data_IF_186364844479
#
_entry.id   IF_186364844479
#
_cell.length_a   1.000
_cell.length_b   1.000
_cell.length_c   1.000
_cell.angle_alpha   90.00
_cell.angle_beta   90.00
_cell.angle_gamma   90.00
#
_symmetry.space_group_name_H-M   'P 1'
#
loop_
_entity.id
_entity.type
_entity.pdbx_description
1 polymer ?
#
# COMPACT_ATOMS: atom_id res chain seq x y z
N UNK A 1 -15.80 -18.13 18.02
CA UNK A 1 -16.43 -17.04 17.43
C UNK A 1 -15.72 -16.13 17.73
N UNK A 2 -14.91 -15.28 18.58
CA UNK A 2 -13.78 -14.07 18.75
C UNK A 2 -12.82 -14.90 17.73
N UNK A 3 -12.47 -16.10 17.61
CA UNK A 3 -11.01 -16.44 17.05
C UNK A 3 -11.14 -16.21 15.64
N UNK A 4 -12.35 -16.20 14.80
CA UNK A 4 -12.68 -15.41 13.45
C UNK A 4 -12.14 -14.25 13.34
N UNK A 5 -12.42 -12.99 14.35
CA UNK A 5 -12.70 -11.77 14.18
C UNK A 5 -11.04 -11.89 14.50
N UNK A 6 -10.61 -12.59 15.35
CA UNK A 6 -9.47 -12.19 16.06
C UNK A 6 -8.32 -12.45 14.46
N UNK A 7 -8.66 -13.68 13.82
CA UNK A 7 -7.80 -13.90 12.60
C UNK A 7 -7.92 -12.37 11.50
N UNK A 8 -9.32 -12.66 11.44
CA UNK A 8 -9.25 -11.45 10.88
C UNK A 8 -8.51 -9.84 10.75
N UNK A 9 -8.64 -9.80 12.37
CA UNK A 9 -8.13 -8.54 12.90
C UNK A 9 -5.98 -8.44 12.59
N UNK A 10 -5.96 -9.86 11.97
CA UNK A 10 -4.44 -10.52 12.35
C UNK A 10 -3.80 -10.52 11.11
N UNK A 11 -4.06 -8.95 10.14
CA UNK A 11 -3.68 -9.22 8.72
C UNK A 11 -2.48 -8.29 8.83
N UNK A 12 -1.64 -8.88 7.87
CA UNK A 12 0.31 -8.59 7.47
C UNK A 12 -0.13 -6.80 7.30
N UNK A 13 -1.03 -6.39 6.81
CA UNK A 13 -1.18 -4.66 6.20
C UNK A 13 -1.68 -4.35 7.60
N UNK A 14 -1.99 -4.39 8.72
CA UNK A 14 -1.86 -4.03 9.89
C UNK A 14 -0.59 -3.49 10.53
N UNK A 15 0.25 -3.83 9.84
CA UNK A 15 1.87 -3.58 10.40
C UNK A 15 2.29 -2.26 9.67
N UNK A 16 1.47 -1.98 8.11
CA UNK A 16 1.84 -0.56 7.47
C UNK A 16 1.41 1.10 8.34
N UNK A 17 2.40 1.57 7.79
CA UNK A 17 2.00 2.88 8.40
C UNK A 17 0.68 2.88 7.73
N UNK A 18 -0.35 3.48 8.74
CA UNK A 18 -1.62 3.96 8.25
C UNK A 18 -1.78 5.59 7.94
N UNK A 19 -1.72 6.08 6.89
CA UNK A 19 -1.88 7.63 6.57
C UNK A 19 -3.35 8.14 6.57
N UNK A 20 -3.62 8.78 7.36
CA UNK A 20 -5.01 9.63 7.22
C UNK A 20 -5.77 10.52 6.39
N UNK A 21 -4.71 11.16 5.62
CA UNK A 21 -5.25 12.29 5.13
C UNK A 21 -3.80 12.50 4.09
N UNK A 22 -4.31 13.03 2.92
CA UNK A 22 -3.85 13.83 1.48
C UNK A 22 -2.76 14.44 2.10
N UNK A 23 -2.68 15.24 3.09
CA UNK A 23 -1.51 16.40 3.65
C UNK A 23 -0.72 14.89 4.10
N UNK A 24 -1.16 14.37 5.24
CA UNK A 24 0.02 13.33 5.61
C UNK A 24 0.62 12.50 4.38
N UNK A 25 0.21 11.74 3.61
CA UNK A 25 0.63 11.32 2.10
C UNK A 25 1.53 11.79 1.61
N UNK A 26 1.53 13.35 1.69
CA UNK A 26 2.54 13.86 1.11
C UNK A 26 3.99 14.22 1.75
N UNK A 27 3.76 14.52 3.00
CA UNK A 27 4.59 14.44 4.14
C UNK A 27 5.25 13.26 4.05
N UNK A 28 4.75 12.07 4.40
CA UNK A 28 5.65 10.81 4.22
C UNK A 28 5.96 10.43 2.82
N UNK A 29 6.23 10.78 1.90
CA UNK A 29 6.45 10.53 0.53
C UNK A 29 7.84 11.50 0.48
N UNK A 30 7.28 12.59 1.34
CA UNK A 30 8.87 13.74 1.26
C UNK A 30 9.65 13.48 2.56
N UNK A 31 9.02 12.95 3.53
CA UNK A 31 10.61 11.70 4.46
C UNK A 31 10.80 10.67 3.67
N UNK A 32 10.60 9.54 2.65
CA UNK A 32 10.69 8.86 2.06
C UNK A 32 12.26 9.08 1.00
N UNK A 33 11.79 10.59 0.26
CA UNK A 33 12.07 10.66 -0.70
C UNK A 33 13.77 11.40 0.32
N UNK A 34 13.51 12.06 1.34
CA UNK A 34 14.64 12.43 1.73
C UNK A 34 15.37 11.34 2.20
N UNK A 35 15.13 10.19 2.43
CA UNK A 35 15.99 9.11 3.41
C UNK A 35 16.81 8.22 1.86
N UNK A 36 15.93 8.42 0.65
CA UNK A 36 16.63 7.65 -0.68
C UNK A 36 15.55 6.69 -0.71
N UNK A 37 14.23 6.28 0.21
CA UNK A 37 13.56 5.49 -0.23
C UNK A 37 12.46 5.48 -0.91
N UNK A 38 12.17 4.35 -1.63
CA UNK A 38 10.62 4.21 -2.35
C UNK A 38 9.60 3.92 -1.61
N UNK A 39 8.76 3.66 -2.15
CA UNK A 39 7.40 3.84 -1.17
C UNK A 39 6.44 2.86 -2.21
N UNK A 40 5.96 1.81 -1.11
CA UNK A 40 4.30 1.36 -2.18
C UNK A 40 3.66 1.68 -0.78
N UNK A 41 2.12 2.49 -1.61
CA UNK A 41 0.96 3.13 -0.96
C UNK A 41 -0.23 2.16 -1.21
N UNK A 42 -0.85 1.42 0.24
CA UNK A 42 -2.05 -0.02 -0.48
C UNK A 42 -3.34 0.78 0.33
N UNK A 43 -3.90 1.12 -1.17
CA UNK A 43 -5.45 1.90 -0.43
C UNK A 43 -6.34 0.47 -0.47
N UNK A 44 -6.99 0.54 0.62
CA UNK A 44 -8.07 -0.58 1.22
C UNK A 44 -9.06 0.03 2.21
N UNK A 45 -10.22 -1.34 2.29
CA UNK A 45 -11.15 -1.25 2.65
C UNK A 45 -11.53 -2.31 3.64
N UNK A 46 -12.34 -2.06 4.67
CA UNK A 46 -12.70 -3.46 5.10
C UNK A 46 -14.28 -4.01 4.65
N UNK A 47 -14.92 -2.84 4.01
CA UNK A 47 -15.68 -4.13 2.66
C UNK A 47 -15.28 -4.67 1.94
N UNK A 48 -13.94 -4.22 1.40
CA UNK A 48 -13.35 -4.81 -0.02
C UNK A 48 -12.90 -6.07 0.03
N UNK A 49 -13.90 -7.16 -0.29
CA UNK A 49 -13.74 -8.17 -0.71
C UNK A 49 -12.24 -8.90 -1.11
N UNK A 50 -11.51 -8.47 -2.16
CA UNK A 50 -10.75 -8.30 -2.71
C UNK A 50 -9.25 -7.96 -2.43
N UNK A 51 -9.92 -7.01 -1.39
CA UNK A 51 -8.61 -6.71 -0.34
C UNK A 51 -8.34 -7.78 0.82
N UNK A 52 -9.37 -8.85 0.82
CA UNK A 52 -9.30 -9.51 2.10
C UNK A 52 -8.08 -10.58 1.15
N UNK A 53 -8.54 -10.83 0.13
CA UNK A 53 -8.02 -11.32 -1.03
C UNK A 53 -6.14 -11.65 -0.72
N UNK A 54 -6.35 -10.22 -0.98
CA UNK A 54 -4.81 -9.96 -1.00
C UNK A 54 -3.83 -9.63 0.30
N UNK A 55 -4.73 -9.51 1.18
CA UNK A 55 -3.96 -10.44 2.93
C UNK A 55 -3.59 -11.25 2.89
N UNK A 56 -4.61 -12.15 2.52
CA UNK A 56 -4.15 -13.68 2.77
C UNK A 56 -3.64 -14.24 1.79
N UNK A 57 -3.61 -13.63 0.49
CA UNK A 57 -2.65 -14.59 -0.68
C UNK A 57 -1.43 -14.30 -0.84
N UNK A 58 -1.73 -12.50 -0.63
CA UNK A 58 -0.12 -11.73 -1.17
C UNK A 58 0.64 -11.36 -0.11
N UNK A 59 -0.03 -10.52 0.39
CA UNK A 59 1.02 -10.22 2.07
C UNK A 59 1.43 -10.76 2.95
N UNK A 60 0.62 -12.01 2.91
CA UNK A 60 1.04 -13.19 3.60
C UNK A 60 2.27 -14.02 3.23
N UNK A 61 2.75 -13.96 2.10
CA UNK A 61 4.01 -14.02 1.60
C UNK A 61 5.36 -13.71 2.24
N UNK A 62 5.90 -14.77 2.63
CA UNK A 62 7.48 -14.21 3.72
C UNK A 62 8.34 -13.33 2.75
N UNK A 63 8.94 -14.22 1.39
CA UNK A 63 9.58 -13.52 0.89
C UNK A 63 9.52 -12.15 0.53
N UNK A 64 8.08 -11.75 0.27
CA UNK A 64 7.55 -10.19 -0.27
C UNK A 64 7.60 -9.21 1.32
N UNK A 65 7.59 -9.83 2.46
CA UNK A 65 7.33 -9.60 3.54
C UNK A 65 9.12 -8.99 3.88
N UNK A 66 9.66 -9.93 3.75
CA UNK A 66 11.23 -8.97 3.74
C UNK A 66 11.13 -8.05 2.89
N UNK A 67 11.13 -8.02 1.21
CA UNK A 67 11.43 -6.57 0.96
C UNK A 67 11.10 -5.57 1.27
N UNK A 68 9.95 -5.50 2.31
CA UNK A 68 9.31 -4.51 3.06
C UNK A 68 9.85 -3.32 3.85
N UNK A 69 11.08 -4.48 4.41
CA UNK A 69 11.95 -3.74 5.21
C UNK A 69 12.75 -2.73 4.47
N UNK A 70 13.17 -3.05 3.30
CA UNK A 70 13.91 -1.81 2.69
C UNK A 70 13.12 -0.54 1.87
N UNK A 71 11.42 -0.54 2.30
CA UNK A 71 11.31 0.49 1.30
C UNK A 71 10.43 1.24 2.40
N UNK A 72 9.27 2.49 2.04
CA UNK A 72 8.26 2.48 2.92
C UNK A 72 7.41 2.10 2.75
N UNK A 73 6.21 1.51 3.46
CA UNK A 73 5.34 0.98 3.00
C UNK A 73 4.06 1.87 4.32
N UNK A 74 2.69 2.06 3.30
CA UNK A 74 1.83 3.02 3.68
C UNK A 74 0.54 2.47 3.65
N UNK A 75 -0.46 3.26 4.40
CA UNK A 75 -1.93 1.98 4.39
C UNK A 75 -2.52 3.27 4.43
N UNK A 76 -3.42 3.58 3.35
CA UNK A 76 -5.16 4.04 3.12
C UNK A 76 -6.26 3.11 3.27
N UNK A 77 -6.82 3.35 4.39
CA UNK A 77 -7.86 2.87 4.38
C UNK A 77 -9.16 3.61 4.08
N UNK A 78 -9.87 3.28 3.22
CA UNK A 78 -10.91 4.02 2.91
C UNK A 78 -12.60 3.41 3.24
N UNK A 79 -12.30 2.69 4.00
CA UNK A 79 -14.01 2.03 5.06
C UNK A 79 -14.84 3.06 4.95
N UNK A 80 -14.55 4.32 5.45
CA UNK A 80 -15.29 5.31 6.28
C UNK A 80 -15.74 6.37 4.94
N UNK A 81 -15.47 6.54 4.08
CA UNK A 81 -15.60 7.31 3.07
C UNK A 81 -15.66 8.77 3.47
N UNK A 82 -14.52 9.29 4.31
CA UNK A 82 -14.15 10.40 4.72
C UNK A 82 -14.25 11.59 3.48
N UNK A 83 -14.35 12.65 4.13
CA UNK A 83 -13.80 13.76 3.63
C UNK A 83 -12.54 13.81 2.90
N UNK A 84 -11.62 13.33 3.68
CA UNK A 84 -9.86 13.09 3.46
C UNK A 84 -9.61 11.92 2.36
N UNK A 85 -10.62 10.60 2.86
CA UNK A 85 -10.08 9.62 1.97
C UNK A 85 -11.05 10.26 0.58
N UNK A 86 -11.63 10.97 0.56
CA UNK A 86 -12.47 11.62 -0.81
C UNK A 86 -11.67 12.46 -1.41
N UNK A 87 -10.65 13.28 -0.76
CA UNK A 87 -9.44 13.59 -1.35
C UNK A 87 -8.60 13.31 -2.02
N UNK A 88 -8.24 11.62 -0.82
CA UNK A 88 -7.04 10.59 -1.27
C UNK A 88 -7.70 10.04 -2.90
N UNK A 89 -8.37 9.70 -2.98
CA UNK A 89 -8.62 9.35 -3.96
C UNK A 89 -8.88 10.34 -5.17
N UNK A 90 -9.59 11.88 -5.25
CA UNK A 90 -9.52 12.02 -6.22
C UNK A 90 -7.57 12.51 -6.20
N UNK A 91 -6.92 12.97 -5.75
CA UNK A 91 -5.24 13.36 -5.91
C UNK A 91 -4.71 12.78 -6.03
N UNK A 92 -4.78 11.42 -5.75
CA UNK A 92 -4.13 10.22 -6.43
C UNK A 92 -4.84 9.15 -7.44
N UNK A 93 -5.87 9.77 -7.83
CA UNK A 93 -6.64 8.97 -8.61
C UNK A 93 -6.98 7.67 -8.58
N UNK A 94 -7.87 7.30 -7.34
CA UNK A 94 -8.07 6.31 -7.16
C UNK A 94 -9.18 5.79 -7.57
N UNK A 95 -9.82 4.48 -8.22
CA UNK A 95 -10.83 4.25 -8.61
C UNK A 95 -11.70 3.15 -7.29
N UNK A 96 -10.72 2.90 -6.70
CA UNK A 96 -11.48 2.04 -5.88
C UNK A 96 -10.36 0.96 -5.47
N UNK A 97 -10.76 0.44 -3.84
CA UNK A 97 -9.86 -0.36 -3.37
C UNK A 97 -9.67 -2.01 -3.78
N UNK A 98 -9.32 -2.88 -4.00
CA UNK A 98 -7.28 -2.29 -3.88
C UNK A 98 -6.70 -1.76 -4.90
N UNK A 99 -5.77 -1.06 -4.61
CA UNK A 99 -4.75 -0.06 -5.33
C UNK A 99 -3.75 -0.20 -4.41
N UNK A 100 -2.56 -0.25 -5.48
CA UNK A 100 -1.35 -0.03 -4.93
C UNK A 100 -0.28 0.72 -6.32
N UNK A 101 0.15 1.77 -5.09
CA UNK A 101 0.89 2.43 -6.37
C UNK A 101 2.56 2.75 -5.69
N UNK A 102 3.08 2.65 -7.03
CA UNK A 102 5.22 2.64 -6.23
C UNK A 102 5.24 4.54 -6.46
N UNK A 103 6.05 4.15 -5.32
CA UNK A 103 6.71 5.16 -5.76
C UNK A 103 8.16 5.55 -5.77
N UNK A 104 9.29 6.19 -6.73
CA UNK A 104 10.75 5.88 -6.92
C UNK A 104 11.26 6.66 -5.68
N UNK A 105 12.79 6.35 -5.51
CA UNK A 105 13.45 7.02 -4.27
C UNK A 105 13.42 8.62 -4.55
N UNK A 106 13.13 8.98 -5.56
CA UNK A 106 12.78 10.61 -5.85
C UNK A 106 11.67 11.21 -5.61
N UNK A 107 10.70 10.64 -5.26
CA UNK A 107 9.02 10.97 -4.78
C UNK A 107 8.23 10.89 -6.19
N UNK A 108 8.30 10.29 -6.70
CA UNK A 108 7.83 10.24 -8.13
C UNK A 108 7.19 9.15 -8.33
N UNK A 109 5.20 8.98 -8.37
CA UNK A 109 4.71 7.85 -8.55
C UNK A 109 5.20 7.25 -9.80
N UNK A 110 5.39 6.48 -10.01
CA UNK A 110 5.44 5.11 -11.38
C UNK A 110 4.03 4.77 -11.96
N UNK A 111 3.43 5.24 -12.45
CA UNK A 111 2.44 5.22 -12.55
C UNK A 111 1.83 3.88 -13.13
N UNK A 112 2.80 3.70 -14.33
CA UNK A 112 2.95 2.35 -15.32
C UNK A 112 3.01 0.99 -14.04
N UNK A 113 3.46 1.41 -12.84
CA UNK A 113 3.25 0.08 -12.18
C UNK A 113 1.75 -0.21 -11.12
N UNK A 114 1.58 0.54 -11.06
CA UNK A 114 0.16 0.80 -10.59
C UNK A 114 -0.33 -0.69 -10.78
N UNK A 115 -0.96 -0.97 -9.60
CA UNK A 115 -1.82 -2.63 -9.81
C UNK A 115 -3.12 -2.09 -9.02
N UNK A 116 -3.87 -2.21 -9.53
CA UNK A 116 -5.65 -2.08 -9.88
C UNK A 116 -6.10 -3.63 -9.47
N UNK A 117 -6.71 -3.91 -8.59
CA UNK A 117 -7.09 -4.84 -8.09
C UNK A 117 -6.48 -6.26 -7.62
N UNK A 118 -6.28 -7.74 -7.55
CA UNK A 118 -5.66 -8.53 -7.11
C UNK A 118 -4.42 -8.60 -7.70
N UNK A 119 -3.28 -9.03 -6.87
CA UNK A 119 -1.98 -8.88 -7.36
C UNK A 119 -1.34 -10.20 -6.57
N UNK A 120 -0.38 -10.90 -7.40
CA UNK A 120 0.21 -11.74 -6.96
C UNK A 120 1.40 -11.39 -6.16
N UNK A 121 2.03 -12.32 -5.12
CA UNK A 121 3.53 -11.51 -4.10
C UNK A 121 4.74 -11.58 -5.51
N UNK A 122 4.92 -12.09 -6.37
CA UNK A 122 5.78 -12.48 -7.21
C UNK A 122 5.72 -10.93 -8.14
N UNK A 123 4.96 -10.26 -8.71
CA UNK A 123 4.76 -9.35 -9.00
C UNK A 123 4.55 -8.16 -8.65
N UNK A 124 4.45 -8.10 -7.08
CA UNK A 124 4.99 -6.99 -6.08
C UNK A 124 6.21 -7.21 -5.94
N UNK A 125 7.08 -8.21 -5.44
CA UNK A 125 8.20 -8.76 -5.30
C UNK A 125 9.66 -8.00 -6.61
N UNK A 126 9.00 -8.14 -7.90
CA UNK A 126 9.90 -7.49 -8.94
C UNK A 126 9.23 -6.00 -8.92
N UNK A 127 8.11 -6.07 -9.10
CA UNK A 127 8.30 -4.31 -8.96
C UNK A 127 8.88 -3.23 -8.29
N UNK A 128 9.00 -3.90 -6.50
CA UNK A 128 10.12 -3.24 -5.72
C UNK A 128 11.58 -3.29 -5.80
N UNK A 129 11.72 -4.88 -6.49
CA UNK A 129 13.06 -4.50 -6.87
C UNK A 129 13.85 -3.87 -7.71
N UNK A 130 12.75 -3.54 -8.80
CA UNK A 130 12.74 -2.49 -9.77
C UNK A 130 13.11 -1.28 -9.67
N UNK A 131 12.29 -0.91 -8.57
CA UNK A 131 12.29 0.63 -7.77
C UNK A 131 14.12 0.75 -7.15
N UNK A 132 14.07 -0.48 -6.33
CA UNK A 132 15.90 -0.37 -5.02
C UNK A 132 16.98 -0.25 -6.54
N UNK A 133 16.57 -1.30 -7.83
CA UNK A 133 17.52 -1.21 -7.91
C UNK A 133 17.89 0.35 -9.45
N UNK A 134 16.92 1.32 -9.68
CA UNK A 134 16.79 2.15 -10.17
C UNK A 134 18.24 3.12 -9.36
N UNK A 135 18.94 3.44 -10.05
CA UNK A 135 19.93 4.88 -9.72
C UNK A 135 19.81 5.96 -10.28
#
# INVERSE_FOLDING_TARGET
LNKDANIEMDRFSDKFYSVESSEELGTKLREALNNGKPTMVYFTADWCVSCRGLERNTFSDQSLQAKFANIQVLKVDLTDNSSEDQLLIKNYSIFGPPTILFFDSEGKEQKNRRKIGVVSADILKDEIDSLENKS
#
